data_IF_385704334496
#
_entry.id   IF_385704334496
#
_cell.length_a   1.000
_cell.length_b   1.000
_cell.length_c   1.000
_cell.angle_alpha   90.00
_cell.angle_beta   90.00
_cell.angle_gamma   90.00
#
_symmetry.space_group_name_H-M   'P 1'
#
loop_
_entity.id
_entity.type
_entity.pdbx_description
1 polymer ?
#
# COMPACT_ATOMS: atom_id res chain seq x y z
N UNK A 1 20.94 9.85 14.00
CA UNK A 1 21.81 9.32 12.60
C UNK A 1 22.56 11.02 12.25
N UNK A 2 24.16 10.07 12.35
CA UNK A 2 25.30 11.40 12.20
C UNK A 2 24.88 12.69 11.31
N UNK A 3 24.93 14.33 11.23
CA UNK A 3 24.57 14.70 10.41
C UNK A 3 25.53 14.54 9.27
N UNK A 4 26.93 14.24 9.44
CA UNK A 4 28.19 13.83 8.50
C UNK A 4 27.13 12.96 7.26
N UNK A 5 26.83 11.76 8.08
CA UNK A 5 25.99 10.70 6.98
C UNK A 5 24.64 11.11 6.29
N UNK A 6 24.08 11.80 6.96
CA UNK A 6 22.70 12.70 6.58
C UNK A 6 23.15 13.30 5.45
N UNK A 7 24.22 14.28 5.82
CA UNK A 7 24.63 15.00 4.42
C UNK A 7 24.99 14.54 3.07
N UNK A 8 26.08 13.21 3.29
CA UNK A 8 26.23 12.14 2.12
C UNK A 8 25.20 11.46 1.69
N UNK A 9 24.27 10.96 2.55
CA UNK A 9 23.06 10.39 1.73
C UNK A 9 22.56 11.67 1.15
N UNK A 10 22.30 12.09 0.87
CA UNK A 10 21.43 13.90 0.11
C UNK A 10 22.42 13.97 -0.62
N UNK A 11 23.84 13.91 -1.10
CA UNK A 11 24.37 14.35 -1.71
C UNK A 11 24.19 13.24 -3.07
N UNK A 12 24.53 11.62 -2.24
CA UNK A 12 24.18 10.60 -3.14
C UNK A 12 22.99 10.48 -3.63
N UNK A 13 21.98 11.06 -3.09
CA UNK A 13 20.39 10.90 -3.63
C UNK A 13 20.64 12.06 -4.62
N UNK A 14 21.10 13.11 -4.28
CA UNK A 14 20.96 14.59 -5.50
C UNK A 14 21.77 14.24 -6.74
N UNK A 15 22.58 13.26 -7.00
CA UNK A 15 23.54 12.77 -7.98
C UNK A 15 22.74 11.99 -8.80
N UNK A 16 22.04 10.46 -7.77
CA UNK A 16 21.45 9.96 -8.65
C UNK A 16 19.96 10.97 -9.18
N UNK A 17 19.71 11.71 -8.59
CA UNK A 17 18.12 12.13 -9.24
C UNK A 17 19.06 12.95 -10.42
N UNK A 18 19.76 13.51 -10.36
CA UNK A 18 20.79 14.09 -11.71
C UNK A 18 20.62 13.34 -12.83
N UNK A 19 21.19 12.20 -12.70
CA UNK A 19 21.64 10.80 -13.54
C UNK A 19 20.46 10.76 -14.26
N UNK A 20 19.38 10.18 -13.32
CA UNK A 20 17.83 10.16 -13.81
C UNK A 20 17.48 10.82 -14.58
N UNK A 21 17.08 12.06 -14.41
CA UNK A 21 16.29 12.72 -15.02
C UNK A 21 17.30 13.19 -16.44
N UNK A 22 18.79 13.14 -16.33
CA UNK A 22 19.35 13.40 -17.97
C UNK A 22 19.04 11.85 -18.28
N UNK A 23 18.63 10.82 -18.08
CA UNK A 23 18.58 9.81 -18.86
C UNK A 23 17.11 9.42 -18.87
N UNK A 24 16.37 10.23 -18.42
CA UNK A 24 14.99 10.27 -18.74
C UNK A 24 14.53 10.37 -20.82
N UNK A 25 14.05 9.43 -20.90
CA UNK A 25 13.35 9.45 -22.07
C UNK A 25 12.30 9.98 -22.80
N UNK A 26 12.33 11.77 -23.28
CA UNK A 26 10.96 12.31 -23.79
C UNK A 26 10.44 11.71 -24.65
N UNK A 27 9.30 11.20 -24.45
CA UNK A 27 8.78 10.27 -25.98
C UNK A 27 8.19 11.84 -26.62
N UNK A 28 8.38 11.93 -27.90
CA UNK A 28 7.41 12.65 -28.78
C UNK A 28 5.57 11.94 -29.34
N UNK A 29 4.72 12.86 -29.37
CA UNK A 29 3.78 12.49 -29.44
C UNK A 29 3.69 11.82 -30.77
N UNK A 30 2.93 10.50 -30.90
CA UNK A 30 2.94 9.49 -31.89
C UNK A 30 3.98 9.11 -31.88
N UNK A 31 4.69 8.50 -31.10
CA UNK A 31 6.26 7.82 -31.49
C UNK A 31 5.59 6.17 -31.24
N UNK A 32 5.97 5.53 -32.14
CA UNK A 32 5.84 4.12 -31.79
C UNK A 32 6.46 3.73 -31.50
N UNK A 33 6.41 2.72 -30.55
CA UNK A 33 7.31 2.34 -29.11
C UNK A 33 6.80 0.82 -29.22
N UNK A 34 7.49 0.00 -28.74
CA UNK A 34 7.33 -1.74 -29.04
C UNK A 34 8.22 -2.19 -27.56
N UNK A 35 7.47 -2.88 -26.48
CA UNK A 35 8.46 -3.35 -25.28
C UNK A 35 7.72 -4.45 -24.62
N UNK A 36 8.95 -5.24 -24.03
CA UNK A 36 8.31 -6.10 -23.13
C UNK A 36 8.49 -5.62 -21.52
N UNK A 37 7.48 -6.49 -20.78
CA UNK A 37 7.31 -5.91 -19.48
C UNK A 37 6.23 -6.87 -18.82
N UNK A 38 6.86 -7.23 -17.25
CA UNK A 38 5.81 -7.71 -16.38
C UNK A 38 4.94 -7.07 -16.07
N UNK A 39 3.64 -7.60 -15.98
CA UNK A 39 2.43 -7.06 -15.32
C UNK A 39 2.66 -7.01 -13.64
N UNK A 40 3.28 -6.11 -13.30
CA UNK A 40 3.48 -6.14 -11.98
C UNK A 40 1.98 -5.21 -10.81
N UNK A 41 1.33 -4.37 -12.12
CA UNK A 41 0.05 -3.74 -11.15
C UNK A 41 -1.02 -4.72 -11.35
N UNK A 42 -2.11 -5.06 -11.31
CA UNK A 42 -3.62 -5.42 -11.76
C UNK A 42 -4.23 -4.68 -12.24
N UNK A 43 -4.71 -4.99 -13.36
CA UNK A 43 -5.74 -4.16 -14.65
C UNK A 43 -6.71 -3.83 -13.65
N UNK A 44 -6.49 -2.58 -13.86
CA UNK A 44 -8.50 -1.84 -13.06
C UNK A 44 -9.01 -1.48 -14.47
N UNK A 45 -10.29 -2.16 -13.93
CA UNK A 45 -11.01 -2.16 -14.95
C UNK A 45 -12.04 -0.97 -14.56
N UNK A 46 -11.85 -0.72 -15.69
CA UNK A 46 -12.67 0.96 -15.97
C UNK A 46 -14.06 1.09 -16.97
N UNK A 47 -15.00 0.42 -16.72
CA UNK A 47 -16.17 0.01 -17.75
C UNK A 47 -15.81 -0.80 -18.52
N UNK A 48 -15.55 -0.77 -19.88
CA UNK A 48 -15.07 -1.89 -20.99
C UNK A 48 -13.64 -1.60 -20.98
N UNK A 49 -12.78 -1.47 -20.59
CA UNK A 49 -11.61 -1.03 -20.73
C UNK A 49 -10.37 -0.93 -19.38
N UNK A 50 -9.38 -2.00 -19.51
CA UNK A 50 -8.45 -2.32 -18.93
C UNK A 50 -7.76 -1.06 -19.19
N UNK A 51 -6.56 -0.66 -18.01
CA UNK A 51 -6.02 0.93 -17.49
C UNK A 51 -4.77 -0.47 -16.69
N UNK A 52 -3.53 -0.49 -17.09
CA UNK A 52 -2.18 -0.84 -17.04
C UNK A 52 -1.74 0.72 -16.73
N UNK A 53 -0.38 -0.09 -15.94
CA UNK A 53 0.84 0.66 -15.47
C UNK A 53 2.04 -0.04 -16.03
N UNK A 54 2.70 0.89 -17.33
CA UNK A 54 4.38 0.24 -17.41
C UNK A 54 5.27 0.86 -17.24
N UNK A 55 6.71 0.17 -16.90
CA UNK A 55 8.07 1.19 -16.59
C UNK A 55 8.35 0.40 -17.85
N UNK A 56 8.99 1.85 -18.96
CA UNK A 56 9.41 1.61 -20.32
C UNK A 56 10.72 2.53 -19.79
N UNK A 57 12.33 2.62 -20.15
CA UNK A 57 13.07 3.60 -19.99
C UNK A 57 13.25 4.54 -18.54
N UNK A 58 12.98 3.57 -17.72
CA UNK A 58 12.32 5.02 -16.05
C UNK A 58 10.89 5.78 -16.38
N UNK A 59 10.30 5.79 -17.56
CA UNK A 59 9.18 6.58 -17.34
C UNK A 59 8.14 5.53 -16.83
N UNK A 60 7.06 5.95 -16.50
CA UNK A 60 5.74 4.94 -16.29
C UNK A 60 4.98 5.68 -17.52
N UNK A 61 4.82 4.67 -18.36
CA UNK A 61 3.75 4.52 -19.55
C UNK A 61 2.31 4.05 -18.89
N UNK A 62 1.31 4.79 -18.95
CA UNK A 62 -0.39 4.58 -18.60
C UNK A 62 -0.94 3.80 -20.09
N UNK A 63 -1.57 2.66 -20.17
CA UNK A 63 -1.82 1.74 -20.93
C UNK A 63 -3.10 1.53 -20.77
N UNK A 64 -4.05 2.20 -21.87
CA UNK A 64 -5.52 1.61 -21.33
C UNK A 64 -5.96 0.89 -23.02
N UNK A 65 -6.55 -0.03 -23.00
CA UNK A 65 -6.55 -1.43 -23.79
C UNK A 65 -7.75 -1.82 -23.50
N UNK A 66 -8.23 -2.70 -24.36
CA UNK A 66 -9.54 -3.54 -24.37
C UNK A 66 -9.77 -4.68 -23.18
N UNK A 67 -10.67 -5.09 -22.93
CA UNK A 67 -11.16 -6.34 -21.68
C UNK A 67 -10.28 -7.21 -22.49
N UNK A 68 -9.90 -7.85 -23.63
CA UNK A 68 -9.21 -9.02 -24.23
C UNK A 68 -8.39 -8.48 -25.01
N UNK A 69 -7.05 -9.54 -25.10
CA UNK A 69 -7.04 -10.44 -23.86
C UNK A 69 -7.21 -10.06 -22.40
N UNK A 70 -7.54 -11.43 -21.46
CA UNK A 70 -7.60 -11.02 -20.10
C UNK A 70 -5.79 -11.02 -19.37
N UNK A 71 -5.57 -9.81 -19.30
CA UNK A 71 -3.98 -9.73 -18.77
C UNK A 71 -4.33 -9.52 -17.16
N UNK A 72 -3.30 -10.55 -16.44
CA UNK A 72 -3.09 -10.71 -14.99
C UNK A 72 -2.24 -10.30 -14.61
N UNK A 73 -2.14 -10.39 -13.21
CA UNK A 73 -0.85 -10.04 -12.30
C UNK A 73 0.29 -10.66 -12.74
N UNK A 74 1.39 -10.69 -13.56
CA UNK A 74 2.98 -12.09 -13.92
C UNK A 74 2.89 -12.13 -14.90
N UNK A 75 1.84 -11.79 -15.83
CA UNK A 75 1.84 -12.08 -17.11
C UNK A 75 2.65 -11.28 -18.12
N UNK A 76 4.05 -11.84 -18.76
CA UNK A 76 4.75 -11.03 -19.85
C UNK A 76 4.23 -10.99 -21.13
N UNK A 77 4.23 -9.76 -21.55
CA UNK A 77 3.90 -9.12 -22.60
C UNK A 77 4.20 -8.31 -23.22
N UNK A 78 4.53 -8.17 -24.65
CA UNK A 78 4.90 -7.34 -25.63
C UNK A 78 4.28 -6.38 -25.90
N UNK A 79 4.04 -5.37 -25.48
CA UNK A 79 3.39 -3.94 -25.91
C UNK A 79 3.67 -3.22 -26.99
N UNK A 80 3.08 -2.83 -27.84
CA UNK A 80 3.50 -2.05 -29.40
C UNK A 80 2.43 -1.33 -29.35
N UNK A 81 2.94 -0.27 -29.75
CA UNK A 81 1.60 0.71 -30.14
C UNK A 81 2.17 2.23 -30.12
N UNK A 82 1.63 3.72 -30.01
CA UNK A 82 1.73 4.55 -30.50
C UNK A 82 1.59 5.48 -28.83
N UNK A 83 2.63 6.31 -28.77
CA UNK A 83 2.74 6.74 -27.32
C UNK A 83 1.90 7.87 -27.66
N UNK A 84 0.80 8.63 -26.97
CA UNK A 84 0.26 9.83 -26.61
C UNK A 84 1.15 10.63 -25.50
N UNK A 85 1.95 12.15 -25.86
CA UNK A 85 2.48 12.71 -25.07
C UNK A 85 1.60 13.67 -24.31
N UNK A 86 0.81 13.74 -23.58
CA UNK A 86 -0.23 14.90 -23.22
C UNK A 86 0.53 15.27 -21.36
N UNK A 87 0.92 16.52 -21.69
CA UNK A 87 0.66 16.99 -19.75
C UNK A 87 2.03 16.31 -19.61
N UNK A 88 3.42 16.20 -20.07
CA UNK A 88 3.89 15.01 -19.35
C UNK A 88 3.99 13.62 -19.12
N UNK A 89 2.78 12.99 -19.24
CA UNK A 89 2.15 11.39 -19.19
C UNK A 89 2.17 10.76 -20.34
N UNK A 90 3.22 9.66 -20.88
CA UNK A 90 3.18 9.09 -21.43
C UNK A 90 1.83 8.33 -22.14
N UNK A 91 0.70 8.38 -22.70
CA UNK A 91 -0.16 6.89 -22.65
C UNK A 91 -0.58 6.70 -23.57
N UNK A 92 -0.47 5.33 -23.55
CA UNK A 92 -0.52 4.38 -24.49
C UNK A 92 -2.36 4.17 -24.64
N UNK A 93 -3.03 4.02 -26.14
CA UNK A 93 -4.43 3.97 -26.47
C UNK A 93 -4.44 2.29 -26.99
N UNK A 94 -5.20 1.59 -26.97
CA UNK A 94 -5.18 0.46 -27.66
C UNK A 94 -4.26 -0.35 -28.54
N UNK A 95 -3.13 -0.43 -27.71
CA UNK A 95 -1.83 -0.68 -28.05
C UNK A 95 -2.16 -2.22 -28.85
N UNK A 96 -1.06 -3.07 -29.21
CA UNK A 96 -0.88 -4.54 -30.29
C UNK A 96 -0.45 -5.40 -28.53
N UNK A 97 -0.52 -6.43 -27.92
CA UNK A 97 -0.17 -6.60 -27.23
C UNK A 97 -0.65 -8.11 -27.10
N UNK A 98 0.89 -8.87 -27.60
CA UNK A 98 1.35 -9.92 -27.07
C UNK A 98 1.88 -10.49 -26.61
N UNK A 99 0.86 -11.98 -25.76
CA UNK A 99 2.25 -12.69 -25.08
C UNK A 99 3.29 -12.71 -25.10
N UNK A 100 4.52 -12.28 -24.65
CA UNK A 100 6.15 -12.56 -25.18
C UNK A 100 6.23 -14.30 -24.74
N UNK A 101 6.64 -14.72 -25.94
CA UNK A 101 7.12 -16.52 -25.91
C UNK A 101 7.88 -16.57 -24.11
N UNK A 102 7.89 -17.31 -23.70
CA UNK A 102 8.50 -17.76 -22.43
C UNK A 102 9.78 -17.61 -22.56
N UNK A 103 10.73 -16.87 -22.13
CA UNK A 103 11.91 -16.70 -21.66
C UNK A 103 12.24 -16.73 -20.49
N UNK A 104 12.57 -18.14 -20.35
CA UNK A 104 12.84 -19.08 -18.81
C UNK A 104 13.85 -18.28 -17.60
N UNK A 105 12.80 -17.02 -17.13
CA UNK A 105 13.64 -16.69 -15.97
C UNK A 105 12.80 -16.61 -14.84
N UNK A 106 14.05 -17.66 -13.94
CA UNK A 106 12.77 -17.51 -12.65
C UNK A 106 12.30 -16.73 -12.16
N UNK A 107 12.49 -15.37 -12.39
CA UNK A 107 11.64 -14.55 -11.95
C UNK A 107 10.05 -14.64 -12.05
N UNK A 108 10.19 -15.00 -14.05
CA UNK A 108 8.90 -15.12 -14.31
C UNK A 108 7.90 -16.20 -13.50
N UNK A 109 8.80 -17.49 -13.76
CA UNK A 109 8.15 -18.88 -13.07
C UNK A 109 7.67 -18.41 -10.93
N UNK A 110 8.54 -17.70 -10.54
CA UNK A 110 8.07 -16.99 -9.39
C UNK A 110 6.53 -16.40 -9.21
N UNK A 111 6.26 -14.78 -10.41
CA UNK A 111 5.32 -14.02 -10.80
C UNK A 111 4.43 -15.19 -10.67
N UNK A 112 4.46 -15.88 -11.58
CA UNK A 112 2.86 -16.80 -12.05
C UNK A 112 2.71 -17.82 -10.76
N UNK A 113 3.68 -18.59 -9.88
CA UNK A 113 3.23 -18.68 -8.73
C UNK A 113 2.52 -18.22 -7.77
N UNK A 114 2.94 -16.69 -7.60
CA UNK A 114 2.53 -16.35 -6.69
C UNK A 114 0.97 -15.98 -6.86
N UNK A 115 0.56 -15.47 -8.61
CA UNK A 115 -0.60 -15.20 -9.09
C UNK A 115 -1.59 -16.86 -9.18
N UNK A 116 -1.17 -17.87 -9.58
CA UNK A 116 -1.68 -18.91 -9.11
C UNK A 116 -2.40 -19.13 -7.36
N UNK A 117 -1.27 -18.02 -6.46
CA UNK A 117 -1.83 -18.61 -4.97
C UNK A 117 -2.38 -17.61 -4.49
N UNK A 118 -2.54 -16.79 -5.48
CA UNK A 118 -3.76 -15.59 -5.41
C UNK A 118 -4.94 -15.67 -5.59
N UNK A 119 -4.56 -16.75 -6.60
CA UNK A 119 -6.37 -16.96 -7.13
C UNK A 119 -6.96 -18.50 -6.42
N UNK A 120 -6.36 -19.17 -5.86
CA UNK A 120 -6.27 -20.17 -4.83
C UNK A 120 -7.19 -19.40 -3.86
N UNK A 121 -6.29 -18.27 -2.84
CA UNK A 121 -6.87 -17.71 -2.17
C UNK A 121 -8.58 -16.86 -2.51
N UNK A 122 -8.41 -16.24 -3.65
CA UNK A 122 -9.51 -15.59 -4.09
C UNK A 122 -10.92 -16.79 -4.16
N UNK A 123 -10.46 -17.97 -4.85
CA UNK A 123 -11.35 -19.06 -4.96
C UNK A 123 -12.20 -19.54 -3.59
N UNK A 124 -11.03 -19.71 -2.57
CA UNK A 124 -11.25 -20.11 -1.29
C UNK A 124 -12.13 -18.78 -0.20
N UNK A 125 -11.57 -17.80 0.24
CA UNK A 125 -12.55 -16.95 0.59
C UNK A 125 -13.79 -16.72 0.11
N UNK A 126 -14.21 -16.46 -1.37
CA UNK A 126 -15.05 -16.50 -2.32
C UNK A 126 -16.31 -17.65 -2.18
N UNK A 127 -15.89 -19.14 -2.01
CA UNK A 127 -16.68 -19.89 -1.46
C UNK A 127 -17.00 -19.52 -0.03
N UNK A 128 -16.24 -19.44 0.85
CA UNK A 128 -16.69 -19.57 1.85
C UNK A 128 -17.51 -18.10 2.77
N UNK A 129 -17.14 -16.97 2.23
CA UNK A 129 -17.86 -15.42 2.83
C UNK A 129 -18.64 -15.31 1.47
N UNK A 130 -20.09 -14.56 1.98
CA UNK A 130 -21.01 -13.75 0.32
C UNK A 130 -19.82 -12.21 0.20
N UNK A 131 -20.24 -11.37 -0.61
CA UNK A 131 -20.14 -10.43 -0.85
C UNK A 131 -21.04 -9.36 -0.56
N UNK A 132 -20.16 -8.40 0.39
CA UNK A 132 -18.70 -8.09 0.46
C UNK A 132 -17.74 -8.31 1.15
N UNK A 133 -18.20 -9.23 2.11
CA UNK A 133 -17.32 -9.52 3.40
C UNK A 133 -16.13 -10.56 2.91
N UNK A 134 -16.51 -11.78 1.78
CA UNK A 134 -15.08 -11.70 1.11
C UNK A 134 -14.23 -10.88 0.65
N UNK A 135 -14.46 -10.03 -0.20
CA UNK A 135 -13.43 -8.93 -1.20
C UNK A 135 -13.27 -7.93 0.08
N UNK A 136 -13.66 -7.88 1.14
CA UNK A 136 -13.00 -7.08 2.52
C UNK A 136 -11.70 -7.62 2.97
N UNK A 137 -12.34 -8.90 3.47
CA UNK A 137 -11.02 -9.95 3.92
C UNK A 137 -10.06 -9.90 2.75
N UNK A 138 -10.19 -10.58 2.03
CA UNK A 138 -9.19 -10.48 0.90
C UNK A 138 -8.35 -9.18 0.47
N UNK A 139 -9.11 -7.79 0.74
CA UNK A 139 -8.51 -6.71 0.82
C UNK A 139 -7.57 -6.15 1.86
N UNK A 140 -8.55 -6.71 3.30
CA UNK A 140 -8.17 -6.48 4.43
C UNK A 140 -6.32 -7.50 4.22
N UNK A 141 -6.08 -8.60 3.92
CA UNK A 141 -5.11 -9.15 4.60
C UNK A 141 -4.12 -9.40 3.17
N UNK A 142 -4.49 -9.17 2.21
CA UNK A 142 -3.75 -9.17 1.08
C UNK A 142 -3.67 -8.25 0.16
N UNK A 143 -4.51 -7.27 0.56
CA UNK A 143 -4.37 -5.86 -0.74
C UNK A 143 -5.12 -6.11 -1.96
N UNK A 144 -5.80 -7.69 -2.03
CA UNK A 144 -7.04 -7.55 -3.24
C UNK A 144 -7.58 -7.18 -3.26
N UNK A 145 -8.22 -6.36 -4.39
CA UNK A 145 -9.04 -5.63 -4.39
C UNK A 145 -10.10 -5.69 -5.24
N UNK A 146 -9.66 -6.73 -6.50
CA UNK A 146 -10.48 -6.62 -7.85
C UNK A 146 -11.81 -6.70 -7.55
N UNK A 147 -12.23 -7.78 -6.92
CA UNK A 147 -13.35 -8.35 -6.19
C UNK A 147 -14.51 -7.47 -5.74
N UNK A 148 -14.03 -6.20 -5.16
CA UNK A 148 -14.76 -5.79 -4.54
C UNK A 148 -16.15 -4.46 -5.49
N UNK A 149 -16.75 -4.91 -4.92
CA UNK A 149 -18.14 -3.62 -5.44
C UNK A 149 -17.78 -2.33 -5.90
N UNK A 150 -18.42 -1.85 -6.62
CA UNK A 150 -17.96 -0.49 -6.85
C UNK A 150 -18.53 0.72 -5.95
N UNK A 151 -19.99 0.25 -5.28
CA UNK A 151 -20.70 1.18 -4.09
C UNK A 151 -20.39 0.61 -3.12
N UNK A 152 -19.61 -0.54 -2.50
CA UNK A 152 -18.98 -0.37 -1.63
C UNK A 152 -17.54 0.16 -1.18
N UNK A 153 -16.71 -0.18 -2.48
CA UNK A 153 -15.43 0.84 -2.53
C UNK A 153 -16.02 2.24 -3.23
N UNK A 154 -17.00 3.02 -3.19
CA UNK A 154 -17.28 4.32 -2.46
C UNK A 154 -17.77 4.28 -1.23
N UNK A 155 -18.45 3.90 -0.63
CA UNK A 155 -18.66 3.69 0.49
C UNK A 155 -16.90 4.23 1.57
N UNK A 156 -16.51 2.74 1.23
CA UNK A 156 -15.36 3.04 2.19
C UNK A 156 -14.56 4.05 1.48
N UNK A 157 -14.27 4.54 0.45
CA UNK A 157 -14.14 6.08 0.16
C UNK A 157 -14.60 7.41 0.65
N UNK A 158 -15.43 7.43 0.95
CA UNK A 158 -16.53 8.19 1.59
C UNK A 158 -16.23 7.96 3.17
N UNK A 159 -16.29 7.03 3.84
CA UNK A 159 -15.95 6.90 4.81
C UNK A 159 -14.54 7.32 5.63
N UNK A 160 -13.28 7.42 4.73
CA UNK A 160 -12.41 7.27 4.89
C UNK A 160 -11.61 6.09 5.14
N UNK A 161 -11.92 5.14 5.32
CA UNK A 161 -11.60 4.05 5.68
C UNK A 161 -10.75 3.11 4.69
N UNK A 162 -11.06 3.65 3.40
CA UNK A 162 -10.48 2.97 2.27
C UNK A 162 -8.71 2.64 2.38
N UNK A 163 -8.08 3.18 2.84
CA UNK A 163 -6.78 2.38 3.50
C UNK A 163 -6.26 1.28 4.02
N UNK A 164 -7.28 0.99 4.71
CA UNK A 164 -7.28 -0.29 5.47
C UNK A 164 -7.56 -1.21 4.69
N UNK A 165 -7.92 -1.31 3.39
CA UNK A 165 -8.12 -2.34 2.17
C UNK A 165 -6.71 -2.37 0.76
N UNK A 166 -6.41 -0.68 0.90
CA UNK A 166 -4.37 -0.54 0.67
C UNK A 166 -4.11 -1.69 1.80
N UNK A 167 -3.17 -2.42 1.46
CA UNK A 167 -2.45 -3.26 2.66
C UNK A 167 -1.34 -2.35 3.53
N UNK A 168 -0.97 -2.11 4.36
CA UNK A 168 -0.31 -1.17 5.00
C UNK A 168 0.71 -1.71 5.75
N UNK A 169 1.18 -0.87 6.78
CA UNK A 169 2.12 -0.92 7.44
C UNK A 169 2.05 -2.03 8.47
N UNK A 170 0.73 -1.51 9.02
CA UNK A 170 0.52 -2.83 10.00
C UNK A 170 0.38 -4.03 9.59
N UNK A 171 -0.16 -4.39 8.70
CA UNK A 171 -0.09 -5.59 7.81
C UNK A 171 1.32 -6.20 7.79
N UNK A 172 2.56 -5.59 7.32
CA UNK A 172 3.84 -6.35 7.44
C UNK A 172 4.22 -6.41 9.09
N UNK A 173 3.78 -5.61 9.82
CA UNK A 173 4.25 -5.79 11.27
C UNK A 173 3.55 -6.66 11.64
N UNK A 174 1.87 -6.95 11.79
CA UNK A 174 1.61 -7.95 12.09
C UNK A 174 1.88 -9.73 11.74
N UNK A 175 2.33 -9.28 10.11
CA UNK A 175 2.36 -10.64 9.62
C UNK A 175 4.22 -11.16 10.08
N UNK A 176 5.04 -10.15 10.49
CA UNK A 176 6.42 -10.72 11.16
C UNK A 176 6.48 -10.41 12.22
N UNK A 177 5.76 -9.84 13.08
CA UNK A 177 5.44 -10.24 14.65
C UNK A 177 4.74 -11.68 14.95
N UNK A 178 4.17 -11.90 14.08
CA UNK A 178 3.26 -13.43 13.99
C UNK A 178 4.43 -14.34 13.75
N UNK A 179 4.88 -14.56 12.47
CA UNK A 179 6.38 -15.46 12.33
C UNK A 179 7.56 -15.54 13.20
N UNK A 180 7.57 -14.36 13.30
CA UNK A 180 8.83 -14.38 14.38
C UNK A 180 8.35 -15.18 15.80
N UNK A 181 7.06 -14.79 16.77
CA UNK A 181 6.45 -15.41 17.25
C UNK A 181 6.02 -16.85 17.46
N UNK A 182 5.57 -17.47 16.32
CA UNK A 182 5.67 -18.86 15.68
C UNK A 182 6.80 -20.09 15.64
N UNK A 183 7.67 -19.31 14.57
CA UNK A 183 8.61 -20.09 14.92
C UNK A 183 9.78 -19.69 16.11
N UNK A 184 9.66 -18.79 17.43
CA UNK A 184 10.74 -18.72 18.49
C UNK A 184 10.70 -19.81 18.99
N UNK A 185 8.84 -20.37 19.46
CA UNK A 185 8.64 -21.23 19.99
C UNK A 185 9.60 -23.06 19.85
N UNK A 186 9.97 -23.07 18.66
CA UNK A 186 10.46 -24.33 18.29
C UNK A 186 11.66 -23.75 18.14
N UNK A 187 12.45 -22.81 17.18
CA UNK A 187 13.60 -22.37 16.55
C UNK A 187 14.98 -20.96 17.70
N UNK A 188 15.73 -21.62 16.95
CA UNK A 188 16.94 -20.05 18.34
C UNK A 188 16.14 -18.61 17.23
N UNK A 189 16.26 -17.53 18.26
CA UNK A 189 15.27 -16.36 18.13
C UNK A 189 16.47 -15.97 16.58
N UNK A 190 17.23 -15.88 16.51
CA UNK A 190 18.32 -15.62 15.51
C UNK A 190 17.29 -16.27 13.87
N UNK A 191 17.13 -17.63 13.89
CA UNK A 191 16.67 -18.25 12.93
C UNK A 191 15.20 -17.24 12.73
N UNK A 192 14.72 -17.30 13.45
CA UNK A 192 13.20 -16.99 14.05
C UNK A 192 12.78 -15.43 12.97
N UNK A 193 13.83 -14.41 13.63
CA UNK A 193 13.91 -13.59 12.85
C UNK A 193 14.49 -13.32 11.59
N UNK A 194 15.39 -14.45 10.99
CA UNK A 194 15.60 -14.72 9.67
C UNK A 194 14.45 -14.85 8.88
N UNK A 195 13.60 -15.92 9.15
CA UNK A 195 12.38 -16.26 8.44
C UNK A 195 11.31 -14.89 8.58
N UNK A 196 11.12 -14.63 9.88
CA UNK A 196 10.32 -13.31 9.78
C UNK A 196 10.73 -12.63 8.51
N UNK A 197 11.98 -12.01 7.99
CA UNK A 197 12.45 -11.01 7.12
C UNK A 197 11.88 -11.66 5.63
N UNK A 198 12.52 -12.58 5.70
CA UNK A 198 11.83 -13.37 4.79
C UNK A 198 10.36 -13.35 4.28
N UNK A 199 9.34 -13.60 5.63
CA UNK A 199 8.14 -13.43 5.33
C UNK A 199 7.61 -12.11 5.11
N UNK A 200 8.24 -11.40 5.48
CA UNK A 200 7.95 -9.56 5.02
C UNK A 200 8.21 -9.46 3.37
N UNK A 201 9.50 -10.22 3.25
CA UNK A 201 9.32 -10.10 1.78
C UNK A 201 8.95 -10.73 0.71
N UNK A 202 8.26 -12.18 0.88
CA UNK A 202 7.16 -12.62 0.53
C UNK A 202 5.82 -12.16 0.30
N UNK A 203 5.49 -11.68 1.59
CA UNK A 203 4.17 -10.62 1.33
C UNK A 203 4.32 -9.61 0.81
N UNK A 204 5.30 -8.61 0.83
CA UNK A 204 4.99 -7.53 0.06
C UNK A 204 5.16 -7.92 -1.51
N UNK A 205 5.45 -9.10 -2.06
CA UNK A 205 5.40 -9.51 -3.47
C UNK A 205 4.33 -10.26 -3.76
N UNK A 206 3.44 -10.74 -2.67
CA UNK A 206 2.59 -11.53 -2.48
C UNK A 206 1.13 -9.94 -2.50
N UNK A 207 0.90 -9.53 -1.67
CA UNK A 207 0.50 -7.75 -1.62
C UNK A 207 0.76 -7.14 -2.56
N UNK A 208 1.49 -6.77 -3.75
CA UNK A 208 1.22 -6.51 -5.32
C UNK A 208 2.53 -5.06 -5.07
N UNK A 209 3.57 -5.46 -3.97
CA UNK A 209 4.77 -4.20 -4.14
C UNK A 209 4.08 -2.74 -4.42
N UNK A 210 2.81 -2.47 -3.30
CA UNK A 210 2.60 -1.15 -3.19
C UNK A 210 3.62 -0.35 -2.65
N UNK A 211 3.29 0.87 -2.56
CA UNK A 211 4.36 2.08 -2.61
C UNK A 211 4.25 1.96 -0.72
N UNK A 212 3.33 1.70 0.01
CA UNK A 212 3.01 1.67 1.36
C UNK A 212 4.10 0.66 2.26
N UNK A 213 3.73 -0.60 1.57
CA UNK A 213 4.26 -2.06 2.05
C UNK A 213 5.54 -2.29 1.21
N UNK A 214 6.03 -1.90 -0.02
CA UNK A 214 7.42 -1.72 0.35
C UNK A 214 8.50 -0.49 0.98
N UNK A 215 7.90 0.51 1.55
CA UNK A 215 8.75 0.92 2.73
C UNK A 215 7.86 0.71 3.93
N UNK A 216 7.24 0.33 4.57
CA UNK A 216 6.83 -0.74 5.34
C UNK A 216 8.06 -2.18 5.66
N UNK A 217 8.14 -2.33 4.78
CA UNK A 217 8.81 -4.04 4.54
C UNK A 217 10.16 -3.81 4.67
N UNK A 218 10.72 -2.50 3.86
CA UNK A 218 12.33 -2.23 4.09
C UNK A 218 12.24 -1.61 5.61
N UNK A 219 11.33 -0.91 6.57
CA UNK A 219 11.60 -0.68 7.69
C UNK A 219 11.89 -2.00 9.02
N UNK A 220 10.64 -2.76 8.30
CA UNK A 220 10.44 -3.72 9.12
C UNK A 220 11.51 -4.98 9.27
N UNK A 221 12.84 -5.11 7.99
CA UNK A 221 13.76 -5.59 7.54
C UNK A 221 14.68 -4.78 8.51
N UNK A 222 14.83 -3.67 8.26
CA UNK A 222 15.56 -2.94 9.48
C UNK A 222 15.53 -2.97 10.40
N UNK A 223 14.55 -3.08 11.47
CA UNK A 223 14.11 -3.65 12.59
C UNK A 223 14.60 -4.67 13.14
N UNK A 224 14.36 -5.69 11.63
CA UNK A 224 14.69 -7.21 12.44
C UNK A 224 16.09 -7.37 11.95
N UNK A 225 16.53 -6.57 11.63
CA UNK A 225 17.70 -6.80 11.24
C UNK A 225 18.87 -5.97 12.47
N UNK A 226 18.52 -5.18 12.82
CA UNK A 226 19.15 -4.34 13.54
C UNK A 226 19.05 -5.58 15.34
N UNK A 227 17.86 -5.97 15.24
CA UNK A 227 17.49 -7.00 16.20
C UNK A 227 18.65 -8.48 16.94
N UNK A 228 18.95 -9.29 15.45
CA UNK A 228 19.86 -9.66 15.12
C UNK A 228 21.25 -9.35 15.60
N UNK A 229 21.71 -7.99 15.39
CA UNK A 229 22.56 -7.62 15.71
C UNK A 229 22.91 -6.67 17.20
N UNK A 230 21.87 -6.97 17.93
CA UNK A 230 21.76 -6.47 19.13
C UNK A 230 21.54 -4.82 19.35
N UNK A 231 21.36 -4.19 18.27
CA UNK A 231 20.85 -2.57 18.39
C UNK A 231 19.31 -2.26 18.30
N UNK A 232 18.88 -1.66 18.78
CA UNK A 232 17.51 -0.58 18.78
C UNK A 232 18.19 0.25 17.57
N UNK A 233 16.74 -0.15 16.51
CA UNK A 233 16.02 1.16 16.00
C UNK A 233 15.17 2.48 16.10
N UNK A 234 15.88 3.79 16.14
CA UNK A 234 14.65 4.85 16.10
C UNK A 234 13.87 4.66 14.75
N UNK A 235 12.36 4.67 15.29
CA UNK A 235 11.29 4.82 14.03
C UNK A 235 11.74 6.01 12.98
N UNK A 236 12.07 6.95 13.02
CA UNK A 236 12.37 8.42 12.50
C UNK A 236 13.76 7.56 11.58
N UNK A 237 14.78 7.12 12.15
CA UNK A 237 16.08 6.58 11.34
C UNK A 237 15.25 5.24 10.01
N UNK A 238 14.74 4.93 10.71
CA UNK A 238 14.34 3.65 9.68
C UNK A 238 13.24 4.27 8.34
N UNK A 239 12.52 5.38 8.92
CA UNK A 239 11.58 6.09 7.86
C UNK A 239 12.19 6.67 6.89
N UNK A 240 13.70 7.53 7.28
CA UNK A 240 14.27 8.58 6.37
C UNK A 240 15.21 7.23 5.62
N UNK A 241 15.83 6.18 6.20
CA UNK A 241 16.52 4.96 5.20
C UNK A 241 15.44 4.54 4.39
N UNK A 242 14.41 3.87 4.38
CA UNK A 242 13.68 3.54 3.66
C UNK A 242 13.85 5.07 2.38
N UNK A 243 12.76 5.75 3.30
CA UNK A 243 12.74 6.64 2.14
C UNK A 243 14.02 7.08 0.89
N UNK A 244 15.30 7.18 1.60
CA UNK A 244 16.31 7.05 0.78
C UNK A 244 16.43 5.86 -0.13
N UNK A 245 16.49 4.71 0.44
CA UNK A 245 16.70 3.39 -0.41
C UNK A 245 15.35 3.14 -1.53
N UNK A 246 14.11 4.06 -0.80
CA UNK A 246 13.25 4.08 -2.04
C UNK A 246 12.87 5.14 -3.37
N UNK A 247 13.83 6.02 -2.66
CA UNK A 247 14.21 7.18 -4.15
C UNK A 247 15.36 6.67 -4.64
N UNK A 248 16.51 6.01 -4.07
CA UNK A 248 17.26 5.71 -4.58
C UNK A 248 17.27 4.62 -6.10
N UNK A 249 16.31 3.43 -5.73
CA UNK A 249 16.26 2.92 -6.58
C UNK A 249 15.25 3.49 -7.40
N UNK A 250 13.70 4.20 -7.54
CA UNK A 250 13.13 4.58 -8.24
C UNK A 250 12.89 6.08 -7.86
N UNK A 251 13.32 7.13 -8.54
CA UNK A 251 13.25 8.52 -8.07
C UNK A 251 12.00 9.06 -8.16
N UNK A 252 11.11 8.61 -9.45
CA UNK A 252 9.77 9.12 -9.75
C UNK A 252 8.99 8.66 -8.59
N UNK A 253 9.40 8.02 -7.61
CA UNK A 253 8.21 7.27 -6.50
C UNK A 253 8.15 8.76 -5.77
N UNK A 254 8.60 9.59 -5.79
CA UNK A 254 8.63 10.73 -5.27
C UNK A 254 7.09 11.66 -5.30
N UNK A 255 7.01 11.41 -6.83
CA UNK A 255 5.66 11.87 -7.91
C UNK A 255 4.25 10.84 -7.01
N UNK A 256 4.54 9.48 -6.60
CA UNK A 256 3.56 8.42 -6.04
C UNK A 256 2.76 9.09 -4.96
N UNK A 257 1.66 9.17 -5.10
CA UNK A 257 0.74 9.94 -4.46
C UNK A 257 0.56 8.55 -3.28
N UNK A 258 0.37 7.27 -3.47
CA UNK A 258 0.60 6.08 -2.14
C UNK A 258 2.42 6.58 -1.44
N UNK A 259 3.50 6.71 -1.38
CA UNK A 259 4.58 7.52 -1.19
C UNK A 259 4.41 8.32 -0.28
N UNK A 260 3.76 9.53 -0.79
CA UNK A 260 3.79 10.75 -0.29
C UNK A 260 2.96 10.72 1.46
N UNK A 261 1.77 9.82 1.06
CA UNK A 261 0.16 9.91 2.19
C UNK A 261 1.14 8.91 3.15
N UNK A 262 2.22 7.82 2.21
CA UNK A 262 2.56 6.62 3.32
C UNK A 262 3.52 7.37 4.52
N UNK A 263 4.28 7.99 3.61
CA UNK A 263 5.44 9.02 4.09
C UNK A 263 4.89 9.60 5.67
N UNK A 264 4.07 11.07 4.82
CA UNK A 264 3.55 11.68 5.88
C UNK A 264 2.92 10.73 6.51
N UNK A 265 1.99 10.49 6.95
CA UNK A 265 1.31 9.93 7.76
C UNK A 265 2.19 9.36 9.01
N UNK A 266 2.98 8.49 8.56
CA UNK A 266 3.96 7.99 9.45
C UNK A 266 4.69 8.85 10.60
N UNK A 267 5.26 10.08 9.39
CA UNK A 267 5.80 11.28 10.66
C UNK A 267 5.05 11.87 11.39
N UNK A 268 3.75 12.05 11.09
CA UNK A 268 2.40 12.44 11.63
C UNK A 268 2.28 11.76 12.89
N UNK A 269 2.40 10.15 12.91
CA UNK A 269 2.58 9.56 13.56
C UNK A 269 3.26 9.18 14.87
N UNK A 270 4.75 9.66 14.28
CA UNK A 270 5.86 10.06 15.23
C UNK A 270 6.31 11.13 15.84
N UNK A 271 5.65 12.26 15.35
CA UNK A 271 5.73 13.51 15.87
C UNK A 271 4.58 14.42 16.45
N UNK A 272 3.36 14.18 15.72
CA UNK A 272 2.25 14.35 16.60
C UNK A 272 1.97 13.82 18.13
N UNK A 273 2.15 14.59 19.35
CA UNK A 273 1.79 13.81 20.38
C UNK A 273 0.01 13.22 20.70
N UNK A 274 0.15 12.39 20.95
CA UNK A 274 -1.45 11.61 21.44
C UNK A 274 -1.91 12.21 22.69
N UNK A 275 -3.21 12.34 22.18
CA UNK A 275 -4.12 13.32 23.25
C UNK A 275 -4.56 12.26 24.40
N UNK A 276 -4.28 12.42 25.68
CA UNK A 276 -4.52 12.04 26.98
C UNK A 276 -6.18 11.56 27.30
N UNK A 277 -6.52 12.83 26.74
CA UNK A 277 -8.19 12.32 27.20
C UNK A 277 -8.48 11.58 26.38
N UNK A 278 -8.41 11.10 25.06
CA UNK A 278 -8.84 10.12 24.07
C UNK A 278 -8.62 8.55 24.31
N UNK A 279 -7.31 8.68 24.88
CA UNK A 279 -6.16 7.04 25.61
C UNK A 279 -7.18 6.65 26.44
N UNK A 280 -8.07 7.69 27.29
CA UNK A 280 -8.67 6.90 28.20
C UNK A 280 -10.38 6.22 28.00
N UNK A 281 -10.40 6.11 25.96
CA UNK A 281 -11.22 4.94 25.74
C UNK A 281 -10.33 3.15 25.59
N UNK A 282 -9.03 3.52 25.89
CA UNK A 282 -8.86 2.21 25.62
C UNK A 282 -8.36 2.19 23.98
N UNK A 283 -8.74 0.74 23.69
CA UNK A 283 -8.26 0.52 22.02
C UNK A 283 -9.08 1.37 21.11
N UNK A 284 -10.18 1.87 21.33
CA UNK A 284 -10.65 2.79 20.44
C UNK A 284 -10.82 4.50 20.47
N UNK A 285 -9.84 4.56 21.74
CA UNK A 285 -8.76 5.94 21.65
C UNK A 285 -8.44 5.91 21.13
N UNK A 286 -6.99 4.99 20.97
CA UNK A 286 -5.89 4.34 20.59
C UNK A 286 -5.75 4.77 18.82
N UNK A 287 -6.98 3.99 18.18
CA UNK A 287 -7.18 4.09 16.90
C UNK A 287 -7.55 5.80 16.35
N UNK A 288 -8.21 6.52 17.25
CA UNK A 288 -8.81 7.90 17.03
C UNK A 288 -7.83 8.55 16.98
N UNK A 289 -6.72 8.59 18.19
CA UNK A 289 -5.39 9.47 18.43
C UNK A 289 -4.71 9.04 17.32
N UNK A 290 -4.17 7.40 16.62
CA UNK A 290 -3.79 7.11 15.28
C UNK A 290 -4.24 8.11 13.91
N UNK A 291 -5.32 7.77 14.05
CA UNK A 291 -6.17 8.54 12.70
C UNK A 291 -6.39 9.93 12.82
N UNK A 292 -6.25 10.62 13.86
CA UNK A 292 -6.27 12.18 13.83
C UNK A 292 -4.33 12.57 13.69
N UNK A 293 -3.76 11.53 14.10
CA UNK A 293 -2.30 12.39 13.94
C UNK A 293 -1.46 11.94 12.41
N UNK A 294 -2.67 10.91 12.18
CA UNK A 294 -2.46 10.86 10.36
C UNK A 294 -2.53 11.55 9.32
N UNK A 295 -4.18 12.06 9.76
CA UNK A 295 -4.69 12.70 9.05
C UNK A 295 -4.35 14.58 8.69
N UNK A 296 -3.99 14.96 10.12
CA UNK A 296 -3.23 16.03 10.48
C UNK A 296 -2.42 16.08 9.39
N UNK A 297 -0.79 15.01 9.05
CA UNK A 297 -0.06 15.03 8.54
C UNK A 297 -0.48 14.82 7.19
N UNK A 298 -1.64 14.42 6.71
CA UNK A 298 -1.54 14.09 5.45
C UNK A 298 -2.89 14.54 4.63
N UNK A 299 -3.48 15.70 5.56
CA UNK A 299 -4.61 16.40 5.05
C UNK A 299 -4.51 16.93 3.67
N UNK A 300 -3.26 18.17 3.49
CA UNK A 300 -3.06 19.14 2.49
C UNK A 300 -2.41 18.25 1.10
N UNK A 301 -2.21 16.82 1.43
CA UNK A 301 -1.43 15.86 0.30
C UNK A 301 -2.88 15.29 -0.66
N UNK A 302 -3.96 14.65 0.38
CA UNK A 302 -5.60 14.52 0.10
C UNK A 302 -6.22 15.57 -0.60
N UNK A 303 -6.16 16.88 -0.01
CA UNK A 303 -7.26 17.83 -0.85
C UNK A 303 -6.68 17.87 -2.05
N UNK A 304 -5.39 18.20 -2.19
CA UNK A 304 -4.44 18.65 -3.28
C UNK A 304 -4.44 17.24 -4.08
N UNK A 305 -4.51 16.15 -4.43
CA UNK A 305 -4.85 15.04 -5.13
C UNK A 305 -5.99 14.71 -5.52
N UNK A 306 -6.96 14.70 -4.69
CA UNK A 306 -8.05 14.03 -4.59
C UNK A 306 -9.80 15.18 -4.81
N UNK A 307 -9.11 16.43 -3.68
CA UNK A 307 -10.45 17.39 -3.31
C UNK A 307 -11.40 17.05 -2.90
N UNK A 308 -11.22 16.56 -1.63
CA UNK A 308 -12.45 15.36 -1.31
C UNK A 308 -11.57 15.28 0.36
N UNK A 309 -12.39 15.01 1.03
CA UNK A 309 -12.17 15.07 2.75
C UNK A 309 -13.29 14.12 3.03
N UNK A 310 -13.31 13.67 3.92
CA UNK A 310 -14.51 12.63 4.87
C UNK A 310 -14.53 13.06 6.17
N UNK A 311 -15.33 13.68 6.55
CA UNK A 311 -15.98 14.37 8.22
C UNK A 311 -16.02 13.37 8.90
N UNK A 312 -16.46 12.07 8.21
CA UNK A 312 -16.90 10.73 9.63
C UNK A 312 -15.47 10.07 9.64
N UNK A 313 -14.51 10.34 8.54
CA UNK A 313 -13.59 9.14 8.59
C UNK A 313 -12.89 9.17 10.44
N UNK A 314 -12.58 10.10 11.51
CA UNK A 314 -12.06 9.70 12.14
C UNK A 314 -13.15 8.79 13.19
N UNK A 315 -14.46 9.04 13.01
CA UNK A 315 -15.15 8.57 13.93
C UNK A 315 -15.45 6.59 13.27
N UNK A 316 -15.68 6.58 11.83
CA UNK A 316 -15.54 5.42 11.30
C UNK A 316 -13.89 4.68 11.49
N UNK A 317 -12.67 5.44 11.62
CA UNK A 317 -12.02 4.84 11.53
C UNK A 317 -11.67 4.10 13.61
N UNK A 318 -12.27 4.81 14.19
CA UNK A 318 -12.33 4.64 15.92
C UNK A 318 -12.88 3.35 15.59
N UNK A 319 -14.05 3.24 15.14
CA UNK A 319 -14.91 1.93 15.28
C UNK A 319 -14.96 0.58 14.63
N UNK A 320 -13.95 0.67 13.64
CA UNK A 320 -13.79 -0.37 12.68
C UNK A 320 -12.13 -1.18 12.64
N UNK A 321 -11.50 0.26 12.84
CA UNK A 321 -9.84 -0.36 12.69
C UNK A 321 -9.21 -1.65 14.24
N UNK A 322 -9.96 -1.43 15.08
CA UNK A 322 -9.56 -2.56 16.23
C UNK A 322 -9.84 -3.41 15.66
N UNK A 323 -11.27 -4.11 14.86
CA UNK A 323 -11.47 -5.24 13.95
C UNK A 323 -10.15 -6.09 12.88
N UNK A 324 -9.42 -4.86 12.43
CA UNK A 324 -8.27 -5.10 11.57
C UNK A 324 -7.42 -6.30 12.02
N UNK A 325 -6.70 -5.91 13.26
CA UNK A 325 -5.73 -6.70 14.02
C UNK A 325 -6.30 -8.58 14.14
N UNK A 326 -7.70 -8.60 14.59
CA UNK A 326 -8.11 -9.98 14.67
C UNK A 326 -8.81 -10.40 13.10
N UNK A 327 -9.31 -10.03 12.28
CA UNK A 327 -9.42 -10.12 11.14
C UNK A 327 -7.78 -10.56 9.97
N UNK A 328 -6.85 -9.94 10.53
CA UNK A 328 -5.94 -10.25 9.93
C UNK A 328 -4.64 -11.22 10.38
N UNK A 329 -5.03 -11.74 11.85
CA UNK A 329 -4.73 -12.84 12.70
C UNK A 329 -5.41 -14.22 12.35
N UNK A 330 -6.99 -14.40 12.80
CA UNK A 330 -7.66 -15.20 11.91
C UNK A 330 -7.77 -15.46 10.73
N UNK A 331 -8.13 -14.40 10.10
CA UNK A 331 -8.38 -15.01 8.60
C UNK A 331 -6.83 -15.10 7.58
N UNK A 332 -6.05 -14.27 8.19
CA UNK A 332 -4.37 -14.82 7.69
C UNK A 332 -3.74 -16.76 7.96
N UNK A 333 -4.23 -16.96 9.40
CA UNK A 333 -4.35 -18.18 9.46
C UNK A 333 -5.67 -19.25 8.76
N UNK A 334 -6.72 -18.91 8.61
CA UNK A 334 -7.52 -19.49 7.74
C UNK A 334 -7.11 -19.77 6.41
N UNK A 335 -6.70 -18.60 5.87
CA UNK A 335 -5.80 -18.56 4.42
C UNK A 335 -4.93 -19.89 4.40
N UNK A 336 -3.84 -20.04 5.60
CA UNK A 336 -2.66 -20.64 5.05
C UNK A 336 -3.45 -21.98 5.55
N UNK A 337 -4.29 -22.30 6.46
CA UNK A 337 -5.15 -23.59 6.96
C UNK A 337 -5.64 -23.96 5.38
N UNK A 338 -6.49 -23.51 5.02
CA UNK A 338 -7.70 -23.80 4.03
C UNK A 338 -6.37 -23.99 2.80
N UNK A 339 -5.29 -23.75 2.53
CA UNK A 339 -4.81 -23.94 1.24
C UNK A 339 -4.11 -25.49 1.95
N UNK A 340 -3.92 -26.06 2.38
CA UNK A 340 -3.29 -27.28 3.44
C UNK A 340 -5.05 -28.58 3.27
N UNK A 341 -5.55 -27.83 4.39
CA UNK A 341 -7.05 -28.68 4.19
C UNK A 341 -8.38 -27.63 4.14
N UNK A 342 -8.82 -27.75 3.64
CA UNK A 342 -9.59 -26.66 2.64
C UNK A 342 -11.28 -26.40 4.52
N UNK A 343 -11.70 -27.22 4.85
CA UNK A 343 -12.62 -27.28 5.81
C UNK A 343 -12.28 -26.67 7.00
N UNK A 344 -10.60 -26.97 7.64
CA UNK A 344 -10.57 -26.29 8.63
C UNK A 344 -10.41 -24.68 8.54
N UNK A 345 -9.36 -24.54 6.86
CA UNK A 345 -9.24 -22.85 6.68
C UNK A 345 -10.78 -22.08 6.63
N UNK A 346 -11.77 -23.12 6.28
CA UNK A 346 -12.92 -22.14 5.84
C UNK A 346 -13.93 -22.25 7.30
N UNK A 347 -13.30 -22.89 8.04
CA UNK A 347 -14.13 -22.61 9.46
C UNK A 347 -13.87 -21.18 10.26
N UNK A 348 -12.25 -21.15 10.06
CA UNK A 348 -11.67 -20.10 10.45
C UNK A 348 -12.24 -19.06 9.75
N UNK A 349 -12.03 -18.89 8.68
CA UNK A 349 -12.57 -17.58 7.55
C UNK A 349 -14.09 -17.00 7.65
N UNK A 350 -14.98 -18.20 8.44
CA UNK A 350 -16.42 -17.89 8.73
C UNK A 350 -16.35 -17.03 9.68
N UNK A 351 -15.46 -17.69 10.98
CA UNK A 351 -15.29 -17.07 12.38
C UNK A 351 -15.29 -15.22 12.21
N UNK A 352 -14.44 -14.86 11.05
CA UNK A 352 -14.33 -13.59 10.66
C UNK A 352 -15.88 -12.96 10.37
N UNK A 353 -16.48 -13.29 9.81
CA UNK A 353 -17.85 -13.19 9.40
C UNK A 353 -18.51 -11.64 10.00
N UNK A 354 -18.84 -12.42 11.51
CA UNK A 354 -19.43 -11.29 12.44
C UNK A 354 -18.97 -10.13 12.75
N UNK A 355 -17.49 -9.80 12.16
CA UNK A 355 -16.90 -8.89 12.75
C UNK A 355 -16.54 -8.21 11.00
N UNK A 356 -16.70 -8.98 10.10
CA UNK A 356 -16.78 -8.29 8.96
C UNK A 356 -18.34 -7.47 8.92
N UNK A 357 -19.41 -8.68 8.83
CA UNK A 357 -20.40 -7.51 9.71
C UNK A 357 -20.80 -6.37 10.09
N UNK A 358 -19.98 -6.14 11.14
CA UNK A 358 -20.00 -5.07 11.95
C UNK A 358 -19.06 -4.04 11.24
N UNK A 359 -18.37 -4.61 10.09
CA UNK A 359 -17.54 -3.21 9.41
C UNK A 359 -18.03 -2.54 8.11
N UNK A 360 -18.78 -3.85 7.67
CA UNK A 360 -19.44 -3.07 6.36
C UNK A 360 -21.33 -2.29 6.97
N UNK A 361 -21.72 -3.14 8.30
CA UNK A 361 -22.44 -1.67 8.85
C UNK A 361 -21.67 -0.47 8.93
N UNK A 362 -20.83 -0.21 9.70
CA UNK A 362 -20.41 0.98 9.85
C UNK A 362 -20.23 1.96 8.52
N UNK A 363 -19.54 1.05 7.51
CA UNK A 363 -18.96 1.82 6.76
C UNK A 363 -19.97 2.17 5.60
N UNK A 364 -21.27 1.28 5.69
CA UNK A 364 -22.45 1.92 4.56
C UNK A 364 -23.39 2.85 5.33
N UNK A 365 -23.58 2.67 6.92
CA UNK A 365 -24.17 3.62 7.77
C UNK A 365 -23.88 5.47 7.40
N UNK A 366 -22.34 5.21 7.61
CA UNK A 366 -21.39 6.86 7.51
C UNK A 366 -20.99 6.76 6.06
N UNK A 367 -21.01 5.69 4.78
CA UNK A 367 -20.98 6.24 3.56
C UNK A 367 -22.41 6.57 2.76
N UNK A 368 -23.38 6.28 3.65
CA UNK A 368 -24.89 6.15 3.26
C UNK A 368 -25.22 7.90 4.09
N UNK A 369 -24.80 8.07 5.10
CA UNK A 369 -25.22 9.96 5.30
C UNK A 369 -24.72 10.81 4.23
N UNK A 370 -23.85 10.79 4.18
CA UNK A 370 -22.49 11.56 2.90
C UNK A 370 -22.07 12.27 3.88
N UNK A 371 -21.28 13.56 3.81
CA UNK A 371 -20.34 14.46 4.61
C UNK A 371 -18.73 14.06 4.64
N UNK A 372 -19.09 14.34 2.50
CA UNK A 372 -17.69 14.05 1.88
C UNK A 372 -17.35 15.45 1.71
N UNK A 373 -16.18 16.69 2.11
CA UNK A 373 -16.35 17.84 1.78
C UNK A 373 -15.68 18.29 0.63
N UNK A 374 -16.14 18.55 -0.97
CA UNK A 374 -15.86 18.60 -1.49
C UNK A 374 -14.76 20.22 -1.75
N UNK A 375 -13.66 20.24 -2.05
CA UNK A 375 -12.53 21.31 -1.65
C UNK A 375 -11.97 21.38 -3.71
N UNK A 376 -12.47 21.88 -4.55
CA UNK A 376 -12.45 22.35 -6.01
C UNK A 376 -11.07 22.88 -5.94
N UNK A 377 -9.63 22.62 -6.74
CA UNK A 377 -8.63 23.45 -6.68
C UNK A 377 -8.01 24.47 -5.20
N UNK A 378 -7.57 23.46 -4.56
CA UNK A 378 -7.07 23.30 -3.30
C UNK A 378 -5.38 23.84 -4.11
N UNK A 379 -4.81 25.06 -3.82
CA UNK A 379 -3.75 25.20 -4.08
C UNK A 379 -2.41 25.11 -3.63
N UNK A 380 -1.25 24.22 -3.94
CA UNK A 380 -0.33 23.93 -3.74
C UNK A 380 0.29 25.06 -2.35
N UNK A 381 0.38 26.42 -2.50
CA UNK A 381 0.59 27.32 -1.59
C UNK A 381 0.51 26.86 -0.57
N UNK A 382 -1.30 26.56 -0.33
CA UNK A 382 -1.78 26.24 0.63
C UNK A 382 -1.28 24.94 2.20
N UNK A 383 -0.53 24.27 1.22
CA UNK A 383 0.38 22.92 1.52
C UNK A 383 1.11 23.23 2.37
N UNK A 384 1.84 24.40 1.23
CA UNK A 384 3.62 24.91 2.22
C UNK A 384 3.23 25.54 3.59
N UNK A 385 2.29 26.32 2.99
CA UNK A 385 1.91 27.34 4.89
C UNK A 385 1.56 26.33 6.08
N UNK A 386 0.53 25.31 5.64
CA UNK A 386 0.22 24.64 6.50
C UNK A 386 1.57 23.09 7.20
N UNK A 387 2.19 23.12 6.50
CA UNK A 387 3.13 22.31 6.92
C UNK A 387 4.24 23.10 7.75
N UNK A 388 4.35 24.43 7.31
CA UNK A 388 4.87 25.70 7.96
C UNK A 388 4.37 26.14 9.53
N UNK A 389 3.37 26.15 9.58
CA UNK A 389 2.69 26.24 10.47
C UNK A 389 2.49 24.76 11.66
N UNK A 390 2.21 23.55 11.10
CA UNK A 390 2.25 22.38 11.76
C UNK A 390 3.78 22.31 12.02
N UNK A 391 4.97 22.44 11.64
CA UNK A 391 6.60 22.28 12.00
C UNK A 391 6.73 23.50 13.32
N UNK A 392 6.37 24.67 13.04
CA UNK A 392 6.62 25.72 14.07
C UNK A 392 5.78 25.43 15.45
N UNK A 393 4.73 24.58 15.11
CA UNK A 393 3.36 24.42 16.34
C UNK A 393 4.23 23.25 16.97
N UNK A 394 4.74 22.15 16.39
CA UNK A 394 5.75 21.13 16.59
C UNK A 394 6.77 21.49 17.93
N UNK A 395 7.54 22.11 17.06
CA UNK A 395 8.74 23.00 17.68
C UNK A 395 8.37 23.67 18.97
N UNK A 396 7.12 24.63 19.29
CA UNK A 396 6.71 25.67 20.41
C UNK A 396 6.45 24.40 21.47
N UNK A 397 5.03 23.55 21.17
CA UNK A 397 5.17 22.54 22.25
C UNK A 397 5.93 21.47 22.66
N UNK A 398 7.01 20.91 21.93
CA UNK A 398 8.02 20.15 22.36
C UNK A 398 9.31 20.78 23.69
N UNK A 399 8.88 22.17 23.29
CA UNK A 399 9.52 22.88 24.31
C UNK A 399 8.98 23.26 25.75
N UNK A 400 7.79 22.75 25.95
CA UNK A 400 6.53 23.09 27.31
C UNK A 400 7.00 21.76 27.51
#
# INVERSE_FOLDING_TARGET
MNLKLLVFLLIVLGFRFYLFYQNQVKFADGQEVSFETAILSQPQVVGSQHRLTANYKNQKIRIITSRFPELNYGDFVRISGKISSKNDRALMYFPKIETASQSSNVLQAGLQKIHTLRQKLIVLFSKTLPSPSSSLLLGIIFGIKEQMSKDFSENLRATGVFHVIAASGMNVTLIAGFISSLFALFLKRQIAIGLSIFGIAFYAVLAGLEASIIRASIMGILVFSAQIIGKQTLAVNGLFLAGFVMLFISPNIISDIGFQLSFTATLGLIFIPKIRAIRKIGVIGDSINTTIAAQIATLPILLANFGTYSIYSILANGLVLWTVPILMVVGGFGAILGLIVAPLGQLLIYLCYPLLLYFETIVNFFGGIGGVLVVNNFPWQFSVGYYCLLVSGLIIFKKK
#
